data_IF_417266147332
#
_entry.id   IF_417266147332
#
_cell.length_a   1.000
_cell.length_b   1.000
_cell.length_c   1.000
_cell.angle_alpha   90.00
_cell.angle_beta   90.00
_cell.angle_gamma   90.00
#
_symmetry.space_group_name_H-M   'P 1'
#
loop_
_entity.id
_entity.type
_entity.pdbx_description
1 polymer ?
#
# COMPACT_ATOMS: atom_id res chain seq x y z
N UNK A 1 -13.99 45.39 20.37
CA UNK A 1 -13.60 44.63 21.38
C UNK A 1 -13.74 43.12 21.49
N UNK A 2 -14.04 42.36 20.30
CA UNK A 2 -14.21 41.21 20.60
C UNK A 2 -12.73 40.81 19.89
N UNK A 3 -12.14 41.56 18.47
CA UNK A 3 -11.36 41.16 17.73
C UNK A 3 -9.55 41.32 18.54
N UNK A 4 -9.63 42.04 20.02
CA UNK A 4 -8.36 41.84 20.55
C UNK A 4 -7.90 40.50 21.14
N UNK A 5 -9.41 40.21 21.64
CA UNK A 5 -9.65 38.49 22.16
C UNK A 5 -9.01 37.09 21.32
N UNK A 6 -8.44 37.48 20.26
CA UNK A 6 -8.57 36.49 19.04
C UNK A 6 -7.37 35.39 19.47
N UNK A 7 -6.85 34.62 19.43
CA UNK A 7 -5.94 33.48 19.23
C UNK A 7 -5.15 34.42 18.42
N UNK A 8 -5.54 34.90 17.03
CA UNK A 8 -4.53 34.96 16.28
C UNK A 8 -4.03 36.59 16.43
N UNK A 9 -2.29 36.05 16.83
CA UNK A 9 -1.84 37.50 17.08
C UNK A 9 -1.66 38.40 16.23
N UNK A 10 -1.98 38.00 14.77
CA UNK A 10 -2.01 39.48 14.20
C UNK A 10 -3.62 40.23 13.70
N UNK A 11 -4.36 39.75 14.26
CA UNK A 11 -5.81 40.22 14.12
C UNK A 11 -5.72 41.20 15.11
N UNK A 12 -5.26 40.12 16.83
CA UNK A 12 -4.78 41.95 17.66
C UNK A 12 -4.45 42.68 17.70
N UNK A 13 -3.26 42.87 16.56
CA UNK A 13 -2.29 43.71 16.76
C UNK A 13 -2.76 44.73 15.18
N UNK A 14 -3.23 44.19 14.16
CA UNK A 14 -4.30 45.40 13.32
C UNK A 14 -5.21 45.93 13.98
N UNK A 15 -6.13 45.61 15.45
CA UNK A 15 -7.50 46.20 15.96
C UNK A 15 -6.82 46.85 16.52
N UNK A 16 -5.14 46.80 17.79
CA UNK A 16 -4.41 47.39 18.50
C UNK A 16 -3.19 48.45 17.63
N UNK A 17 -3.81 48.65 16.20
CA UNK A 17 -2.75 50.12 15.49
C UNK A 17 -3.31 51.12 15.59
N UNK A 18 -2.92 51.96 15.54
CA UNK A 18 -3.24 53.43 15.11
C UNK A 18 -3.18 54.25 14.07
N UNK A 19 -1.76 53.55 13.64
CA UNK A 19 -1.28 54.21 11.91
C UNK A 19 -1.74 53.31 11.02
N UNK A 20 -2.13 53.73 9.77
CA UNK A 20 -2.71 53.31 8.64
C UNK A 20 -1.21 52.12 8.20
N UNK A 21 -0.47 52.57 8.41
CA UNK A 21 0.87 52.11 8.21
C UNK A 21 0.95 50.68 8.38
N UNK A 22 1.12 50.55 9.53
CA UNK A 22 1.22 49.44 10.43
C UNK A 22 0.21 48.56 10.33
N UNK A 23 -1.11 48.91 10.17
CA UNK A 23 -1.61 47.95 10.24
C UNK A 23 -1.90 47.09 8.14
N UNK A 24 -1.28 48.52 7.48
CA UNK A 24 -1.20 47.58 6.33
C UNK A 24 0.11 46.45 6.48
N UNK A 25 1.11 46.58 7.26
CA UNK A 25 2.05 45.58 7.13
C UNK A 25 1.83 44.59 7.95
N UNK A 26 1.30 44.73 8.82
CA UNK A 26 0.34 43.45 9.60
C UNK A 26 -0.60 43.00 9.08
N UNK A 27 -1.23 43.38 7.98
CA UNK A 27 -2.63 42.81 6.94
C UNK A 27 -1.53 41.91 5.76
N UNK A 28 -0.81 42.25 5.31
CA UNK A 28 0.37 42.05 4.14
C UNK A 28 0.94 40.57 4.84
N UNK A 29 1.52 41.00 6.14
CA UNK A 29 2.12 39.74 6.88
C UNK A 29 1.30 38.38 6.88
N UNK A 30 0.04 38.61 7.44
CA UNK A 30 -0.77 37.69 7.84
C UNK A 30 -1.79 37.18 5.93
N UNK A 31 -1.72 38.00 5.37
CA UNK A 31 -1.75 37.39 3.89
C UNK A 31 -0.76 36.93 3.35
N UNK A 32 0.48 36.94 4.05
CA UNK A 32 1.69 35.85 3.12
C UNK A 32 1.47 34.67 3.53
N UNK A 33 1.51 34.49 5.66
CA UNK A 33 1.24 33.96 5.65
C UNK A 33 0.04 32.94 5.47
N UNK A 34 -0.98 32.73 5.39
CA UNK A 34 -2.46 32.35 4.89
C UNK A 34 -2.03 31.85 3.55
N UNK A 35 -1.91 32.18 2.58
CA UNK A 35 -0.88 31.73 1.04
C UNK A 35 0.09 30.62 1.35
N UNK A 36 1.03 30.76 2.38
CA UNK A 36 2.09 30.17 2.03
C UNK A 36 1.74 28.95 3.11
N UNK A 37 0.05 28.96 4.31
CA UNK A 37 0.21 27.99 4.81
C UNK A 37 -1.18 27.01 4.05
N UNK A 38 -1.37 27.61 2.89
CA UNK A 38 -2.73 26.55 2.48
C UNK A 38 -1.86 26.23 1.27
N UNK A 39 -0.87 26.53 1.07
CA UNK A 39 0.16 26.04 -0.24
C UNK A 39 0.69 24.87 0.22
N UNK A 40 1.02 24.69 1.16
CA UNK A 40 1.61 23.79 2.06
C UNK A 40 0.32 22.56 2.65
N UNK A 41 -0.10 23.24 3.15
CA UNK A 41 -1.50 22.05 3.40
C UNK A 41 -2.41 21.66 2.03
N UNK A 42 -2.50 22.28 1.12
CA UNK A 42 -2.77 21.96 0.06
C UNK A 42 -1.62 20.60 -0.90
N UNK A 43 -0.51 20.88 -1.04
CA UNK A 43 0.68 19.88 -0.84
C UNK A 43 0.30 18.62 -0.18
N UNK A 44 -0.01 18.38 1.52
CA UNK A 44 -0.30 17.33 2.28
C UNK A 44 -1.29 16.85 2.16
N UNK A 45 -2.45 17.74 1.79
CA UNK A 45 -3.97 16.94 1.38
C UNK A 45 -3.83 15.92 0.06
N UNK A 46 -3.11 16.30 -0.51
CA UNK A 46 -2.55 15.81 -1.87
C UNK A 46 -2.05 15.02 -1.93
N UNK A 47 -1.39 14.44 -1.34
CA UNK A 47 -0.11 13.26 -0.71
C UNK A 47 -1.49 12.02 0.33
N UNK A 48 -2.12 12.82 0.79
CA UNK A 48 -3.04 12.15 2.00
C UNK A 48 -4.10 11.02 0.82
N UNK A 49 -4.31 11.88 -0.11
CA UNK A 49 -5.61 11.39 -1.16
C UNK A 49 -4.96 10.35 -2.33
N UNK A 50 -3.29 10.00 -2.14
CA UNK A 50 -2.71 9.75 -3.29
C UNK A 50 -2.39 8.43 -2.23
N UNK A 51 -2.81 8.02 -1.26
CA UNK A 51 -2.98 6.69 -0.48
C UNK A 51 -1.87 5.78 -1.03
N UNK A 52 -0.37 6.71 -0.25
CA UNK A 52 0.72 6.19 -0.84
C UNK A 52 1.01 4.93 1.11
N UNK A 53 0.64 3.29 0.33
CA UNK A 53 1.21 2.34 1.17
C UNK A 53 2.55 2.23 1.35
N UNK A 54 2.37 2.73 2.29
CA UNK A 54 4.22 2.13 3.09
C UNK A 54 4.63 0.93 3.46
N UNK A 55 5.31 -0.16 2.66
CA UNK A 55 4.86 -1.02 3.36
C UNK A 55 6.35 -1.46 3.56
N UNK A 56 6.25 -1.78 5.20
CA UNK A 56 8.01 -2.04 5.70
C UNK A 56 7.85 -3.43 5.77
N UNK A 57 8.92 -3.96 4.93
CA UNK A 57 9.53 -5.44 5.18
C UNK A 57 10.35 -5.75 6.23
N UNK A 58 10.05 -6.24 7.05
CA UNK A 58 10.76 -6.87 8.08
C UNK A 58 11.24 -8.20 7.69
N UNK A 59 12.70 -8.63 7.63
CA UNK A 59 12.84 -9.67 7.63
C UNK A 59 12.89 -10.65 9.46
N UNK A 60 11.95 -11.49 10.14
CA UNK A 60 11.99 -12.13 10.82
C UNK A 60 12.15 -13.19 10.59
N UNK A 61 13.70 -13.53 11.46
CA UNK A 61 13.93 -14.63 12.01
C UNK A 61 13.57 -15.33 13.02
N UNK A 62 11.96 -15.79 12.46
CA UNK A 62 11.49 -16.69 14.04
C UNK A 62 12.57 -18.15 13.85
N UNK A 63 12.21 -19.01 14.89
CA UNK A 63 12.76 -20.06 15.50
C UNK A 63 12.41 -21.28 15.14
N UNK A 64 11.05 -21.35 15.07
CA UNK A 64 10.09 -22.10 14.56
C UNK A 64 9.37 -21.89 13.58
N UNK A 65 9.05 -22.23 12.20
CA UNK A 65 8.23 -21.80 11.01
C UNK A 65 7.10 -23.15 11.13
N UNK A 66 6.12 -22.49 10.34
CA UNK A 66 5.61 -23.92 10.02
C UNK A 66 6.03 -24.68 8.90
N UNK A 67 5.70 -25.95 8.88
CA UNK A 67 6.77 -26.29 7.27
C UNK A 67 5.40 -26.36 6.74
N UNK A 68 5.70 -25.47 5.20
CA UNK A 68 4.33 -25.39 4.31
C UNK A 68 3.96 -26.90 3.54
N UNK A 69 2.84 -26.32 3.49
CA UNK A 69 2.07 -28.29 2.23
C UNK A 69 2.54 -28.14 0.76
N UNK A 70 4.05 -29.26 0.99
CA UNK A 70 4.24 -29.13 -0.23
C UNK A 70 4.01 -30.02 -1.10
N UNK A 71 3.39 -29.56 -2.64
CA UNK A 71 2.69 -30.50 -3.33
C UNK A 71 3.48 -31.36 -4.25
N UNK A 72 3.85 -32.55 -4.26
CA UNK A 72 4.91 -33.28 -5.02
C UNK A 72 3.43 -33.74 -6.04
N UNK A 73 3.72 -33.64 -7.03
CA UNK A 73 3.22 -34.59 -8.56
C UNK A 73 4.33 -35.03 -9.27
N UNK A 74 3.94 -36.51 -9.36
CA UNK A 74 4.80 -37.00 -10.64
C UNK A 74 4.31 -36.91 -11.81
N UNK A 75 5.26 -36.69 -12.79
CA UNK A 75 4.98 -35.79 -13.75
C UNK A 75 5.02 -37.07 -15.02
N UNK A 76 5.29 -38.20 -14.75
CA UNK A 76 4.76 -39.27 -15.19
C UNK A 76 2.99 -39.86 -15.62
N UNK A 77 2.34 -39.43 -16.69
CA UNK A 77 1.33 -39.49 -16.85
C UNK A 77 0.97 -41.41 -16.81
N UNK A 78 0.88 -41.51 -15.77
CA UNK A 78 -0.03 -43.47 -15.82
C UNK A 78 1.29 -43.96 -16.37
N UNK A 79 1.44 -44.69 -15.69
CA UNK A 79 2.10 -46.22 -16.66
C UNK A 79 0.70 -46.94 -17.28
N UNK A 80 1.08 -47.43 -18.82
CA UNK A 80 0.17 -47.80 -19.74
C UNK A 80 -0.09 -48.78 -19.02
N UNK A 81 -0.83 -49.44 -18.22
CA UNK A 81 -1.67 -50.72 -17.46
C UNK A 81 -2.26 -51.09 -18.39
N UNK A 82 -1.96 -52.00 -19.61
CA UNK A 82 -3.04 -52.68 -20.56
C UNK A 82 -4.54 -52.88 -19.47
N UNK A 83 -5.17 -52.89 -20.07
CA UNK A 83 -6.59 -53.29 -19.79
C UNK A 83 -6.68 -54.33 -18.90
N UNK A 84 -7.32 -53.41 -17.25
CA UNK A 84 -7.67 -54.04 -16.61
C UNK A 84 -9.08 -53.63 -15.88
N UNK A 85 -9.78 -54.39 -16.32
CA UNK A 85 -11.61 -53.65 -16.02
C UNK A 85 -11.84 -53.94 -14.33
N UNK A 86 -11.26 -52.70 -13.78
CA UNK A 86 -11.43 -51.94 -12.39
C UNK A 86 -10.64 -51.46 -11.54
N UNK A 87 -10.85 -50.14 -11.12
CA UNK A 87 -9.84 -49.06 -10.42
C UNK A 87 -10.31 -49.29 -9.07
N UNK A 88 -8.55 -49.43 -8.43
CA UNK A 88 -8.31 -49.74 -7.10
C UNK A 88 -8.31 -48.00 -6.28
N UNK A 89 -8.85 -47.37 -6.79
CA UNK A 89 -8.81 -46.04 -5.99
C UNK A 89 -9.84 -44.93 -5.91
N UNK A 90 -11.22 -45.79 -5.26
CA UNK A 90 -12.33 -45.04 -4.94
C UNK A 90 -11.81 -44.36 -3.43
N UNK A 91 -11.24 -43.25 -3.20
CA UNK A 91 -10.24 -42.69 -2.24
C UNK A 91 -10.14 -41.16 -2.90
N UNK A 92 -10.68 -40.91 -3.86
CA UNK A 92 -10.32 -39.48 -4.49
C UNK A 92 -11.44 -38.92 -5.28
N UNK A 93 -12.55 -39.24 -4.38
CA UNK A 93 -13.81 -38.56 -5.39
C UNK A 93 -14.41 -37.38 -4.84
N UNK A 94 -13.49 -36.94 -4.12
CA UNK A 94 -13.72 -35.00 -3.54
C UNK A 94 -13.00 -34.18 -3.74
N UNK A 95 -12.01 -33.83 -4.39
CA UNK A 95 -10.91 -33.14 -4.71
C UNK A 95 -10.85 -33.17 -6.22
N UNK A 96 -11.41 -31.59 -6.52
CA UNK A 96 -10.92 -31.35 -7.85
C UNK A 96 -9.55 -32.17 -8.12
N UNK A 97 -9.74 -32.72 -9.20
CA UNK A 97 -8.15 -33.03 -9.68
C UNK A 97 -7.38 -32.18 -10.14
N UNK A 98 -6.34 -31.11 -9.72
CA UNK A 98 -5.53 -30.48 -10.19
C UNK A 98 -4.29 -31.32 -10.80
N UNK A 99 -4.43 -31.01 -12.08
CA UNK A 99 -3.09 -32.04 -12.80
C UNK A 99 -2.20 -30.80 -13.43
N UNK A 100 -0.87 -31.07 -12.78
CA UNK A 100 0.60 -30.33 -13.25
C UNK A 100 0.72 -30.38 -14.74
N UNK A 101 -0.28 -29.02 -15.25
CA UNK A 101 0.10 -28.65 -16.40
C UNK A 101 1.30 -28.41 -16.59
N UNK A 102 3.00 -28.79 -17.37
CA UNK A 102 4.04 -28.19 -17.16
C UNK A 102 4.35 -27.25 -18.84
N UNK A 103 3.27 -27.25 -19.70
CA UNK A 103 3.54 -26.74 -20.57
C UNK A 103 3.19 -25.11 -19.98
N UNK A 104 3.07 -24.49 -18.92
CA UNK A 104 3.56 -23.25 -19.06
C UNK A 104 4.21 -22.70 -17.97
N UNK A 105 5.24 -23.34 -17.27
CA UNK A 105 5.84 -23.13 -16.28
C UNK A 105 7.12 -22.64 -16.63
N UNK A 106 7.52 -23.40 -17.93
CA UNK A 106 9.04 -23.13 -18.72
C UNK A 106 9.09 -21.63 -18.90
N UNK A 107 8.31 -20.95 -19.40
CA UNK A 107 8.04 -19.48 -20.01
C UNK A 107 8.55 -18.77 -18.30
N UNK A 108 8.21 -18.84 -16.73
CA UNK A 108 8.63 -18.26 -15.63
C UNK A 108 9.64 -18.00 -15.31
N UNK A 109 10.53 -19.02 -15.88
CA UNK A 109 11.30 -18.92 -15.02
C UNK A 109 12.82 -18.19 -15.73
N UNK A 110 12.21 -18.23 -16.89
CA UNK A 110 13.15 -17.10 -17.96
C UNK A 110 13.06 -15.56 -17.40
N UNK A 111 11.67 -15.00 -17.00
CA UNK A 111 11.46 -14.14 -16.42
C UNK A 111 12.35 -13.60 -15.14
N UNK A 112 12.70 -14.60 -14.07
CA UNK A 112 13.70 -14.56 -12.97
C UNK A 112 15.14 -14.21 -13.03
N UNK A 113 15.58 -14.65 -14.50
CA UNK A 113 16.81 -14.38 -14.22
C UNK A 113 17.43 -13.04 -15.34
N UNK A 114 16.32 -12.33 -15.63
CA UNK A 114 16.01 -11.24 -16.23
C UNK A 114 15.79 -9.92 -15.68
N UNK A 115 15.45 -10.07 -14.38
CA UNK A 115 15.65 -8.77 -13.22
C UNK A 115 16.76 -9.11 -12.20
#
# INVERSE_FOLDING_TARGET
MVLMASSIYALSQISSATSNMRKLFWYLFLVIGIIGSSYKSYNYFKMYFLYRIVFALEVEHLKRLEFPAESICNCNRMKKFGSFSGSPLLLSEGSSSFYCNAANDSERDEIKDSL
#
